data_IF_791187344138
#
_entry.id   IF_791187344138
#
_cell.length_a   1.000
_cell.length_b   1.000
_cell.length_c   1.000
_cell.angle_alpha   90.00
_cell.angle_beta   90.00
_cell.angle_gamma   90.00
#
_symmetry.space_group_name_H-M   'P 1'
#
loop_
_entity.id
_entity.type
_entity.pdbx_description
1 polymer ?
#
# COMPACT_ATOMS: atom_id res chain seq x y z
N UNK A 1 2.30 20.28 16.93
CA UNK A 1 1.62 19.72 16.19
C UNK A 1 0.65 18.62 17.78
N UNK A 2 -0.29 18.16 17.66
CA UNK A 2 -1.03 17.57 19.04
C UNK A 2 -0.36 16.13 18.96
N UNK A 3 -0.62 15.60 19.76
CA UNK A 3 -0.13 14.24 20.54
C UNK A 3 -1.16 12.96 19.35
N UNK A 4 -2.68 13.49 18.94
CA UNK A 4 -3.18 12.90 17.87
C UNK A 4 -2.68 13.11 16.96
N UNK A 5 -1.61 13.94 16.18
CA UNK A 5 -1.22 14.46 15.05
C UNK A 5 -0.12 13.21 14.77
N UNK A 6 0.85 13.40 16.10
CA UNK A 6 1.82 12.43 15.46
C UNK A 6 2.41 10.93 15.71
N UNK A 7 1.09 10.52 16.45
CA UNK A 7 0.86 9.29 16.89
C UNK A 7 0.03 8.89 15.54
N UNK A 8 -0.78 9.63 14.66
CA UNK A 8 -1.32 9.52 13.26
C UNK A 8 -0.35 9.17 12.23
N UNK A 9 0.49 10.36 12.34
CA UNK A 9 2.19 10.08 11.88
C UNK A 9 2.37 9.63 11.67
N UNK A 10 3.15 8.47 12.59
CA UNK A 10 3.91 7.53 12.65
C UNK A 10 2.92 5.94 12.09
N UNK A 11 1.70 6.17 12.66
CA UNK A 11 0.94 4.76 11.80
C UNK A 11 0.94 4.76 10.49
N UNK A 12 0.75 6.14 10.07
CA UNK A 12 0.62 6.38 8.38
C UNK A 12 2.45 6.19 7.93
N UNK A 13 3.53 6.26 8.58
CA UNK A 13 4.49 5.97 8.45
C UNK A 13 4.87 4.03 8.75
N UNK A 14 4.43 3.61 9.45
CA UNK A 14 4.29 1.55 9.09
C UNK A 14 3.01 1.96 7.64
N UNK A 15 2.00 2.08 7.55
CA UNK A 15 1.43 2.31 6.39
C UNK A 15 2.05 2.47 4.99
N UNK A 16 3.25 3.60 4.69
CA UNK A 16 4.08 3.70 4.00
C UNK A 16 5.48 2.32 3.83
N UNK A 17 5.75 1.88 4.87
CA UNK A 17 6.53 0.73 4.80
C UNK A 17 5.89 -0.33 4.23
N UNK A 18 4.77 -1.12 4.75
CA UNK A 18 3.92 -2.39 4.39
C UNK A 18 3.42 -1.65 2.95
N UNK A 19 3.69 -0.51 2.02
CA UNK A 19 3.44 -0.10 0.70
C UNK A 19 4.73 -0.54 -0.06
N UNK A 20 5.95 -0.33 0.56
CA UNK A 20 7.13 -0.54 0.16
C UNK A 20 7.45 -2.08 0.54
N UNK A 21 7.09 -3.03 1.14
CA UNK A 21 6.96 -4.11 1.56
C UNK A 21 6.33 -4.97 0.15
N UNK A 22 5.34 -4.58 -0.10
CA UNK A 22 4.38 -5.07 -1.29
C UNK A 22 5.14 -4.82 -2.41
N UNK A 23 5.68 -3.65 -2.82
CA UNK A 23 6.39 -3.36 -3.85
C UNK A 23 8.35 -4.33 -4.15
N UNK A 24 8.88 -4.61 -2.57
CA UNK A 24 9.54 -5.28 -2.84
C UNK A 24 9.31 -6.79 -3.02
N UNK A 25 8.26 -7.05 -2.83
CA UNK A 25 7.81 -8.45 -2.95
C UNK A 25 7.21 -8.61 -4.91
N UNK A 26 6.87 -7.83 -5.43
CA UNK A 26 6.82 -7.67 -6.39
C UNK A 26 7.60 -8.15 -7.21
N UNK A 27 9.29 -6.36 -6.89
CA UNK A 27 10.32 -6.86 -7.52
C UNK A 27 11.11 -7.52 -7.81
N UNK A 28 10.98 -8.38 -6.28
CA UNK A 28 12.11 -9.26 -6.20
C UNK A 28 12.38 -10.49 -6.96
N UNK A 29 13.61 -10.85 -7.61
CA UNK A 29 13.94 -11.79 -8.23
C UNK A 29 13.66 -13.13 -7.22
N UNK A 30 12.62 -13.94 -7.26
CA UNK A 30 13.01 -15.06 -5.94
C UNK A 30 11.81 -16.63 -6.57
N UNK A 31 11.77 -17.43 -6.23
CA UNK A 31 10.90 -18.69 -6.76
C UNK A 31 10.04 -18.14 -6.63
N UNK A 32 8.89 -18.82 -7.47
CA UNK A 32 7.69 -18.33 -7.60
C UNK A 32 7.20 -18.74 -6.51
N UNK A 33 7.01 -20.04 -5.34
CA UNK A 33 6.74 -20.06 -4.13
C UNK A 33 6.91 -19.12 -3.24
N UNK A 34 8.07 -18.89 -3.24
CA UNK A 34 8.35 -17.81 -2.36
C UNK A 34 7.82 -16.28 -2.40
N UNK A 35 7.15 -15.86 -3.59
CA UNK A 35 6.54 -14.89 -4.03
C UNK A 35 5.29 -14.85 -3.23
N UNK A 36 4.73 -16.44 -3.85
CA UNK A 36 3.12 -16.56 -3.28
C UNK A 36 2.82 -16.26 -1.79
N UNK A 37 3.64 -17.01 -1.26
CA UNK A 37 4.45 -17.13 0.60
C UNK A 37 4.17 -15.86 0.97
N UNK A 38 4.88 -15.12 0.45
CA UNK A 38 5.24 -13.51 0.69
C UNK A 38 3.96 -12.74 0.29
N UNK A 39 3.34 -12.71 -0.57
CA UNK A 39 2.33 -11.95 -1.25
C UNK A 39 0.90 -12.12 -0.49
N UNK A 40 0.88 -13.55 -0.26
CA UNK A 40 -0.65 -14.43 0.70
C UNK A 40 0.31 -13.48 2.77
N UNK A 41 0.82 -13.63 3.50
CA UNK A 41 1.31 -13.13 4.35
C UNK A 41 1.24 -11.71 4.43
N UNK A 42 1.14 -10.89 2.71
CA UNK A 42 1.25 -9.27 2.61
C UNK A 42 -0.85 -8.82 2.76
N UNK A 43 -0.90 -9.80 1.80
CA UNK A 43 -2.60 -9.75 2.37
C UNK A 43 -3.40 -10.04 3.33
N UNK A 44 -3.06 -10.67 4.17
CA UNK A 44 -3.64 -11.35 5.18
C UNK A 44 -3.56 -10.23 6.13
N UNK A 45 -2.50 -8.70 6.24
CA UNK A 45 -2.18 -8.39 6.73
C UNK A 45 -3.51 -6.58 6.03
N UNK A 46 -4.05 -6.69 4.95
CA UNK A 46 -4.27 -6.17 4.12
C UNK A 46 -5.44 -5.18 4.94
N UNK A 47 -6.86 -6.04 5.77
CA UNK A 47 -7.73 -5.36 6.12
C UNK A 47 -7.11 -4.17 7.27
N UNK A 48 -6.30 -5.03 8.16
CA UNK A 48 -6.07 -4.51 9.43
C UNK A 48 -5.22 -3.21 8.69
N UNK A 49 -3.82 -3.00 7.73
CA UNK A 49 -3.27 -1.81 7.09
C UNK A 49 -4.58 -1.09 7.02
N UNK A 50 -5.26 -1.11 5.74
CA UNK A 50 -6.56 -0.64 5.57
C UNK A 50 -7.47 0.18 6.50
N UNK A 51 -7.79 -0.30 8.16
CA UNK A 51 -8.22 0.17 8.86
C UNK A 51 -7.20 1.04 9.64
N UNK A 52 -6.04 0.86 9.56
CA UNK A 52 -5.40 1.92 10.17
C UNK A 52 -5.26 2.92 9.09
N UNK A 53 -4.99 3.35 8.23
CA UNK A 53 -5.09 4.10 7.48
C UNK A 53 -5.70 5.10 7.19
N UNK A 54 -7.34 4.29 7.25
CA UNK A 54 -8.25 4.86 7.49
C UNK A 54 -8.75 6.01 8.64
N UNK A 55 -8.60 5.58 9.98
CA UNK A 55 -8.59 6.14 11.01
C UNK A 55 -7.73 7.08 11.75
N UNK A 56 -6.41 7.20 10.45
CA UNK A 56 -4.76 7.92 11.16
C UNK A 56 -4.83 8.84 9.79
N UNK A 57 -5.61 8.79 8.72
CA UNK A 57 -5.34 10.21 7.43
C UNK A 57 -6.10 11.43 7.89
N UNK A 58 -7.52 10.95 8.09
CA UNK A 58 -8.21 12.66 8.86
C UNK A 58 -7.57 13.47 9.43
N UNK A 59 -6.70 13.10 10.93
CA UNK A 59 -6.00 13.99 11.77
C UNK A 59 -4.90 14.06 11.34
N UNK A 60 -4.45 14.00 9.93
CA UNK A 60 -2.94 14.40 9.34
C UNK A 60 -3.93 15.33 8.06
N UNK A 61 -4.84 14.86 7.37
CA UNK A 61 -5.30 15.54 6.27
C UNK A 61 -6.70 16.17 6.70
N UNK A 62 -6.64 17.40 6.45
CA UNK A 62 -7.99 18.03 6.54
C UNK A 62 -8.97 17.98 5.63
N UNK A 63 -8.55 18.22 4.23
CA UNK A 63 -8.92 17.97 2.68
C UNK A 63 -10.20 16.13 2.84
N UNK A 64 -10.98 16.53 3.19
CA UNK A 64 -11.98 15.07 3.04
C UNK A 64 -11.78 14.30 1.51
N UNK A 65 -12.13 14.93 0.16
CA UNK A 65 -11.56 14.57 -0.69
C UNK A 65 -10.24 14.22 -0.96
N UNK A 66 -9.29 14.40 -0.71
CA UNK A 66 -7.76 13.66 -0.89
C UNK A 66 -7.95 12.40 0.25
N UNK A 67 -8.52 12.79 1.42
CA UNK A 67 -8.70 11.56 2.47
C UNK A 67 -9.29 10.65 2.12
N UNK A 68 -10.12 10.41 0.54
CA UNK A 68 -10.97 9.45 -0.29
C UNK A 68 -10.11 9.07 -1.18
N UNK A 69 -9.78 9.87 -2.00
CA UNK A 69 -8.93 9.93 -2.76
C UNK A 69 -7.56 8.66 -2.47
N UNK A 70 -7.06 8.75 -1.31
CA UNK A 70 -5.54 8.16 -0.60
C UNK A 70 -6.86 6.73 0.03
N UNK A 71 -7.66 6.72 -0.11
CA UNK A 71 -8.05 5.51 0.75
C UNK A 71 -8.26 5.07 -0.86
N UNK A 72 -8.99 5.27 -1.52
CA UNK A 72 -8.74 4.18 -3.00
C UNK A 72 -8.21 4.32 -3.17
N UNK A 73 -6.78 4.56 -3.28
CA UNK A 73 -5.48 4.47 -3.78
C UNK A 73 -5.06 2.80 -3.26
N UNK A 74 -5.25 3.08 -1.94
CA UNK A 74 -4.97 1.95 -1.03
C UNK A 74 -5.78 1.06 -1.56
N UNK A 75 -7.03 1.17 -1.56
CA UNK A 75 -7.82 -0.08 -2.04
C UNK A 75 -7.73 -0.91 -3.49
N UNK A 76 -6.84 0.04 -4.37
CA UNK A 76 -6.87 -0.76 -5.67
C UNK A 76 -5.34 -1.22 -5.46
N UNK A 77 -4.44 -0.51 -4.91
CA UNK A 77 -3.32 -1.45 -5.20
C UNK A 77 -3.25 -3.25 -3.75
N UNK A 78 -4.32 -3.05 -3.17
CA UNK A 78 -4.33 -4.10 -2.77
C UNK A 78 -5.27 -5.35 -3.49
N UNK A 79 -6.22 -4.75 -4.07
CA UNK A 79 -6.66 -5.41 -5.13
C UNK A 79 -6.02 -6.17 -6.45
N UNK A 80 -5.15 -5.02 -6.64
CA UNK A 80 -3.84 -5.50 -8.00
C UNK A 80 -2.75 -6.49 -7.30
N UNK A 81 -2.58 -5.73 -5.91
CA UNK A 81 -1.63 -7.32 -5.12
C UNK A 81 -2.04 -8.94 -5.38
N UNK A 82 -3.41 -8.71 -5.49
CA UNK A 82 -4.30 -10.11 -5.13
C UNK A 82 -4.42 -10.51 -6.59
N UNK A 83 -4.92 -9.66 -6.92
CA UNK A 83 -4.81 -10.44 -8.85
C UNK A 83 -3.26 -10.41 -9.82
N UNK A 84 -2.34 -9.93 -9.37
CA UNK A 84 -0.70 -10.82 -9.23
C UNK A 84 -0.45 -11.64 -8.59
N UNK A 85 -0.59 -11.59 -7.58
CA UNK A 85 -0.55 -13.19 -7.29
C UNK A 85 -1.40 -14.11 -7.71
N UNK A 86 -2.58 -13.97 -7.96
CA UNK A 86 -3.21 -15.09 -8.77
C UNK A 86 -2.79 -15.49 -10.46
N UNK A 87 -2.32 -13.96 -10.67
CA UNK A 87 -1.07 -14.14 -12.26
C UNK A 87 -0.13 -15.15 -12.10
N UNK A 88 0.36 -14.92 -11.48
CA UNK A 88 1.64 -15.68 -10.51
C UNK A 88 1.22 -17.20 -10.45
N UNK A 89 0.24 -17.25 -9.65
CA UNK A 89 -0.29 -18.81 -9.32
C UNK A 89 -0.25 -19.78 -10.89
N UNK A 90 -1.75 -18.65 -11.44
CA UNK A 90 -2.16 -19.39 -12.71
C UNK A 90 -1.23 -19.40 -14.28
N UNK A 91 0.14 -18.61 -13.94
CA UNK A 91 1.04 -18.96 -15.03
C UNK A 91 0.89 -17.58 -16.04
N UNK A 92 -0.20 -16.73 -15.76
CA UNK A 92 -0.91 -15.57 -16.48
C UNK A 92 0.09 -14.16 -16.81
N UNK A 93 1.46 -14.69 -17.49
CA UNK A 93 2.61 -13.61 -17.23
C UNK A 93 2.17 -12.11 -17.70
N UNK A 94 1.12 -12.17 -18.88
CA UNK A 94 0.86 -10.73 -19.43
C UNK A 94 0.03 -10.05 -18.36
N UNK A 95 -0.95 -10.75 -17.81
CA UNK A 95 -2.02 -10.05 -16.07
C UNK A 95 -0.83 -9.43 -15.54
N UNK A 96 0.15 -10.80 -14.66
CA UNK A 96 1.60 -10.34 -14.00
C UNK A 96 2.05 -9.05 -13.79
N UNK A 97 2.52 -9.10 -15.23
CA UNK A 97 3.24 -7.89 -16.00
C UNK A 97 2.66 -6.66 -15.72
N UNK A 98 1.36 -6.70 -15.94
CA UNK A 98 0.78 -5.26 -15.85
C UNK A 98 0.00 -5.03 -14.63
N UNK A 99 0.27 -5.63 -13.86
CA UNK A 99 -0.37 -5.81 -12.58
C UNK A 99 1.28 -4.94 -11.82
N UNK A 100 2.15 -5.64 -12.02
CA UNK A 100 3.18 -5.13 -11.53
C UNK A 100 3.61 -4.02 -11.78
N UNK A 101 3.51 -3.45 -12.81
CA UNK A 101 3.71 -1.93 -13.67
C UNK A 101 2.63 -0.52 -12.58
N UNK A 102 1.33 -1.51 -12.38
CA UNK A 102 0.28 -0.84 -11.66
C UNK A 102 0.77 -0.87 -10.23
N UNK A 103 1.01 -1.49 -9.86
CA UNK A 103 1.80 -1.56 -8.53
C UNK A 103 2.96 -0.73 -7.63
N UNK A 104 4.08 -0.64 -8.91
CA UNK A 104 5.15 0.29 -9.01
C UNK A 104 4.73 1.84 -9.30
N UNK A 105 4.05 1.66 -9.96
CA UNK A 105 3.71 3.53 -10.15
C UNK A 105 2.73 3.56 -8.65
N UNK A 106 1.95 2.78 -8.83
CA UNK A 106 0.79 3.66 -7.53
C UNK A 106 1.29 3.75 -6.11
N UNK A 107 2.12 2.58 -5.89
CA UNK A 107 2.72 2.72 -4.72
C UNK A 107 3.73 3.68 -4.39
N UNK A 108 4.54 3.99 -5.20
CA UNK A 108 5.37 5.09 -5.07
C UNK A 108 4.45 6.16 -5.11
N UNK A 109 3.48 6.62 -5.44
CA UNK A 109 2.62 7.59 -5.81
C UNK A 109 1.91 8.03 -4.14
N UNK A 110 1.53 6.95 -3.84
CA UNK A 110 0.78 6.82 -2.68
C UNK A 110 1.86 7.21 -1.51
N UNK A 111 2.62 6.43 -1.63
CA UNK A 111 3.74 6.57 -0.41
C UNK A 111 4.22 8.14 -0.20
N UNK A 112 4.65 8.63 -1.52
CA UNK A 112 4.86 9.82 -1.70
C UNK A 112 4.06 11.31 -0.84
N UNK A 113 2.67 10.53 -1.35
CA UNK A 113 1.92 11.43 -0.90
C UNK A 113 1.63 11.87 0.64
N UNK A 114 1.59 9.97 1.62
CA UNK A 114 1.84 10.18 2.69
C UNK A 114 2.91 10.62 3.31
N UNK A 115 4.22 10.32 3.01
CA UNK A 115 5.60 11.06 3.41
C UNK A 115 5.30 12.90 3.26
N UNK A 116 4.66 13.17 1.78
CA UNK A 116 4.42 14.71 1.89
C UNK A 116 3.43 15.27 3.27
N UNK A 117 2.23 14.70 3.22
CA UNK A 117 1.35 15.30 4.49
C UNK A 117 1.89 14.79 5.44
N UNK A 118 2.60 13.56 6.25
CA UNK A 118 3.33 13.56 7.25
C UNK A 118 4.24 14.45 7.81
N UNK A 119 4.72 14.94 6.41
CA UNK A 119 5.80 16.26 6.87
C UNK A 119 5.25 17.57 6.95
N UNK A 120 3.92 17.73 6.44
CA UNK A 120 3.37 19.15 6.30
C UNK A 120 2.05 19.39 7.36
N UNK A 121 2.01 18.20 8.39
CA UNK A 121 1.27 18.14 9.57
C UNK A 121 2.78 18.66 10.63
N UNK A 122 3.44 18.67 10.86
CA UNK A 122 4.67 18.84 11.37
C UNK A 122 4.34 20.42 11.59
#
# INVERSE_FOLDING_TARGET
MSAQTEKATDSLALIRNYLLDIQKAVNTKQPQKHKVAKLDSLIRLATKQQAVFERNLSPVLKNKREVVAMESSLNFILQSMVLYKTGIKNSQSRSAHAETLYLNKNISILANKITYYCKTAK
#
